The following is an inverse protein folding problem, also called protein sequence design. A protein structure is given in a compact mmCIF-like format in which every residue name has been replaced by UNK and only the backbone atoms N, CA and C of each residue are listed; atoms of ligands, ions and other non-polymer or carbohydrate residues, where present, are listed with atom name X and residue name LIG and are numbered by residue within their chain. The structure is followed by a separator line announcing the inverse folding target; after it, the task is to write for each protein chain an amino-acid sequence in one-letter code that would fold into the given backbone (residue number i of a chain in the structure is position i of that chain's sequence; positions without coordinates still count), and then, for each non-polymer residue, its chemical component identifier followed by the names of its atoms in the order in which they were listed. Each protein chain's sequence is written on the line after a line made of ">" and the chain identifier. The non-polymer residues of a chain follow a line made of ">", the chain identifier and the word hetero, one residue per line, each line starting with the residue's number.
data_IF_479947751854
#
_entry.id   IF_479947751854
#
_cell.length_a   1.000
_cell.length_b   1.000
_cell.length_c   1.000
_cell.angle_alpha   90.00
_cell.angle_beta   90.00
_cell.angle_gamma   90.00
#
_symmetry.space_group_name_H-M   'P 1'
#
loop_
_entity.id
_entity.type
_entity.pdbx_description
1 polymer ?
#
# COMPACT_ATOMS: atom_id res chain seq x y z
N UNK A 1 9.49 -20.63 -1.19
CA UNK A 1 8.81 -20.51 0.01
C UNK A 1 7.24 -20.14 0.29
N UNK A 2 6.16 -20.86 0.17
CA UNK A 2 5.20 -20.00 0.65
C UNK A 2 5.10 -19.74 1.96
N UNK A 3 4.50 -17.93 1.97
CA UNK A 3 4.58 -17.50 3.54
C UNK A 3 3.34 -18.44 3.85
N UNK A 4 3.68 -19.11 5.38
CA UNK A 4 2.89 -19.74 5.93
C UNK A 4 1.74 -18.99 5.89
N UNK A 5 0.24 -19.15 5.85
CA UNK A 5 -0.85 -18.08 5.75
C UNK A 5 -1.47 -17.81 7.64
N UNK A 6 -1.11 -18.48 8.60
CA UNK A 6 -1.08 -18.22 9.51
C UNK A 6 0.26 -17.16 10.37
N UNK A 7 1.35 -16.89 9.81
CA UNK A 7 2.20 -16.17 10.76
C UNK A 7 2.72 -14.83 10.50
N UNK A 8 1.38 -14.02 9.96
CA UNK A 8 1.35 -12.91 9.90
C UNK A 8 -0.12 -12.44 9.83
N UNK A 9 -0.76 -12.47 11.48
CA UNK A 9 -1.87 -11.68 11.74
C UNK A 9 -0.97 -9.93 11.64
N UNK A 10 -1.16 -9.85 10.48
CA UNK A 10 -0.45 -8.10 9.41
C UNK A 10 -0.55 -7.00 10.96
N UNK A 11 0.29 -6.85 11.88
CA UNK A 11 0.09 -5.54 12.95
C UNK A 11 -0.13 -4.60 12.31
N UNK A 12 -1.13 -4.20 11.89
CA UNK A 12 -2.00 -3.36 10.81
C UNK A 12 -1.66 -2.16 12.09
N UNK A 13 -1.81 -1.79 13.28
CA UNK A 13 -1.73 -0.77 13.95
C UNK A 13 -0.37 -0.39 13.67
N UNK A 14 0.48 -1.53 13.75
CA UNK A 14 2.15 -1.58 13.96
C UNK A 14 2.61 -1.05 12.73
N UNK A 15 1.96 -0.65 11.19
CA UNK A 15 2.10 -0.31 10.17
C UNK A 15 2.01 0.87 10.22
N UNK A 16 0.61 1.55 10.39
CA UNK A 16 0.30 2.61 10.60
C UNK A 16 1.12 3.87 11.60
N UNK A 17 1.17 3.12 12.64
CA UNK A 17 1.96 4.22 13.39
C UNK A 17 3.46 4.31 12.85
N UNK A 18 3.92 3.15 12.44
CA UNK A 18 5.85 3.54 11.32
C UNK A 18 5.31 4.49 10.39
N UNK A 19 4.22 4.75 9.51
CA UNK A 19 4.01 5.91 8.66
C UNK A 19 3.74 6.95 9.34
N UNK A 20 2.68 6.90 10.36
CA UNK A 20 2.62 8.25 10.66
C UNK A 20 3.69 8.53 11.47
N UNK A 21 4.54 8.20 12.40
CA UNK A 21 6.13 8.70 12.47
C UNK A 21 6.76 8.86 11.42
N UNK A 22 6.72 8.72 10.53
CA UNK A 22 7.52 9.55 8.88
C UNK A 22 6.46 10.28 8.66
N UNK A 23 5.38 10.32 9.05
CA UNK A 23 4.32 11.92 8.73
C UNK A 23 4.20 12.78 9.14
N UNK A 24 4.72 12.72 10.71
CA UNK A 24 4.88 13.86 11.55
C UNK A 24 6.73 14.16 11.45
N UNK A 25 7.14 13.93 10.76
CA UNK A 25 8.51 14.55 10.32
C UNK A 25 8.08 15.69 9.24
N UNK A 26 8.97 16.85 9.39
CA UNK A 26 8.89 18.09 8.95
C UNK A 26 9.37 17.64 7.09
N UNK A 27 8.11 18.60 6.28
CA UNK A 27 8.60 18.14 4.99
C UNK A 27 9.35 18.26 4.14
N UNK A 28 10.58 18.79 4.86
CA UNK A 28 11.96 18.64 4.15
C UNK A 28 12.73 17.94 4.96
N UNK A 29 12.72 17.24 5.67
CA UNK A 29 13.57 16.28 6.74
C UNK A 29 14.16 15.48 5.89
N UNK A 30 15.18 15.06 6.27
CA UNK A 30 16.30 14.25 5.70
C UNK A 30 17.02 13.24 6.92
N UNK A 31 17.17 12.29 6.88
CA UNK A 31 17.36 11.59 7.70
C UNK A 31 16.50 10.45 8.17
N UNK A 32 16.98 9.46 9.04
CA UNK A 32 16.97 7.92 9.75
C UNK A 32 15.39 8.14 10.54
N UNK A 33 14.79 7.32 10.32
CA UNK A 33 13.71 6.84 12.11
C UNK A 33 14.75 5.46 12.71
N UNK A 34 15.23 5.32 13.25
CA UNK A 34 15.47 3.81 14.00
C UNK A 34 14.60 3.52 15.18
N UNK A 35 14.35 2.10 14.87
CA UNK A 35 13.12 1.16 15.90
C UNK A 35 13.44 0.29 16.52
N UNK A 36 13.34 0.06 18.08
CA UNK A 36 14.44 -0.89 19.25
C UNK A 36 15.00 -0.25 19.86
N UNK A 37 15.69 -0.60 20.35
CA UNK A 37 16.78 -0.84 21.53
C UNK A 37 18.12 0.31 20.92
N UNK A 38 18.47 1.18 21.94
CA UNK A 38 19.70 1.91 21.58
C UNK A 38 20.67 0.62 21.43
N UNK A 39 21.24 -0.16 21.67
CA UNK A 39 22.58 -1.12 21.88
C UNK A 39 22.15 -1.73 20.17
N UNK A 40 20.82 -2.41 20.34
CA UNK A 40 20.52 -3.33 18.90
C UNK A 40 19.22 -2.90 18.44
N UNK A 41 19.61 -1.84 17.58
CA UNK A 41 18.51 -1.64 16.61
C UNK A 41 17.71 -2.49 15.94
N UNK A 42 16.04 -2.85 15.97
CA UNK A 42 15.52 -3.89 15.24
C UNK A 42 15.33 -3.17 13.38
N UNK A 43 15.61 -1.94 13.36
CA UNK A 43 16.14 -1.50 11.86
C UNK A 43 15.93 -0.24 11.63
N UNK A 44 15.54 0.39 10.79
CA UNK A 44 15.46 2.25 10.42
C UNK A 44 14.62 1.89 9.09
N UNK A 45 14.19 3.27 8.86
CA UNK A 45 13.42 3.80 7.31
C UNK A 45 14.28 4.91 7.38
N UNK A 46 15.04 5.21 6.48
CA UNK A 46 15.58 6.02 6.06
C UNK A 46 14.48 7.51 5.28
N UNK A 47 14.94 8.52 5.36
CA UNK A 47 13.61 9.52 5.15
C UNK A 47 14.54 10.76 4.38
N UNK A 48 14.04 11.21 2.96
CA UNK A 48 14.33 11.61 2.11
C UNK A 48 13.23 13.12 1.91
N UNK A 49 13.77 14.40 1.77
CA UNK A 49 12.24 15.02 2.09
C UNK A 49 11.05 14.86 2.46
N UNK A 50 10.69 14.66 3.73
CA UNK A 50 10.07 14.00 4.28
C UNK A 50 9.32 12.40 3.58
N UNK A 51 9.62 11.80 2.21
CA UNK A 51 9.35 10.57 2.07
C UNK A 51 10.37 9.22 2.36
N UNK A 52 9.72 7.96 2.17
CA UNK A 52 10.95 6.87 2.93
C UNK A 52 11.39 6.85 1.13
N UNK A 53 12.59 6.94 1.19
CA UNK A 53 13.60 6.65 0.31
C UNK A 53 14.26 4.56 0.41
N UNK A 54 14.04 4.66 1.26
CA UNK A 54 14.09 3.24 2.15
C UNK A 54 14.37 2.86 3.16
N UNK A 55 13.46 1.31 3.72
CA UNK A 55 13.60 0.83 4.78
C UNK A 55 14.46 -0.70 4.73
N UNK A 56 14.98 -0.87 5.92
CA UNK A 56 15.36 -2.27 6.21
C UNK A 56 15.77 -2.42 7.80
N UNK A 57 15.24 -3.76 8.59
CA UNK A 57 14.78 -4.62 9.34
C UNK A 57 15.61 -6.13 9.54
N UNK A 58 15.93 -6.09 10.69
CA UNK A 58 17.15 -7.29 10.89
C UNK A 58 16.29 -8.95 10.57
N UNK A 59 16.82 -9.40 9.96
CA UNK A 59 15.75 -11.50 9.55
C UNK A 59 15.28 -10.77 8.04
N UNK A 60 14.85 -9.60 7.59
CA UNK A 60 14.54 -9.28 6.17
C UNK A 60 15.17 -10.10 5.16
N UNK A 61 14.51 -10.38 4.11
CA UNK A 61 15.22 -10.86 3.02
C UNK A 61 16.07 -9.37 2.01
N UNK A 62 17.37 -10.20 1.83
CA UNK A 62 18.05 -8.54 1.21
C UNK A 62 17.14 -8.36 0.16
N UNK A 63 17.69 -7.25 -0.20
CA UNK A 63 17.52 -6.65 -1.53
C UNK A 63 18.66 -7.40 -2.95
N UNK A 64 19.80 -7.54 -2.72
CA UNK A 64 20.13 -8.76 -3.34
C UNK A 64 19.38 -9.87 -3.72
N UNK A 65 18.80 -10.54 -2.95
CA UNK A 65 17.79 -11.67 -2.99
C UNK A 65 16.71 -11.42 -4.02
N UNK A 66 15.63 -10.10 -3.83
CA UNK A 66 14.87 -9.89 -4.49
C UNK A 66 15.07 -9.71 -5.97
N UNK A 67 16.50 -8.59 -6.34
CA UNK A 67 16.77 -8.44 -7.50
C UNK A 67 17.10 -9.89 -8.06
N UNK A 68 17.82 -10.69 -7.85
CA UNK A 68 18.29 -12.20 -8.23
C UNK A 68 16.87 -13.10 -8.56
N UNK A 69 15.91 -12.93 -7.68
CA UNK A 69 14.52 -13.57 -7.57
C UNK A 69 13.47 -13.35 -8.66
N UNK A 70 13.41 -11.90 -9.12
CA UNK A 70 12.88 -11.62 -9.51
C UNK A 70 12.56 -11.15 -11.20
N UNK A 71 14.35 -10.74 -11.35
CA UNK A 71 14.80 -10.13 -12.60
C UNK A 71 15.81 -10.81 -13.07
N UNK A 72 16.06 -12.02 -12.61
CA UNK A 72 17.14 -13.70 -13.21
C UNK A 72 18.82 -12.65 -13.09
N UNK A 73 18.77 -11.20 -12.04
CA UNK A 73 20.57 -11.30 -11.92
C UNK A 73 21.18 -12.12 -11.26
N UNK A 74 22.28 -12.37 -12.01
CA UNK A 74 22.98 -13.67 -11.68
C UNK A 74 23.87 -12.44 -10.05
N UNK A 75 23.94 -13.84 -9.06
CA UNK A 75 24.21 -13.36 -7.76
C UNK A 75 25.94 -12.76 -7.81
N UNK A 76 26.92 -13.45 -8.55
CA UNK A 76 28.27 -13.00 -8.50
C UNK A 76 28.11 -11.68 -9.57
N UNK A 77 27.65 -11.27 -10.58
CA UNK A 77 27.42 -9.75 -10.88
C UNK A 77 26.99 -8.78 -9.54
N UNK A 78 25.99 -9.17 -8.98
CA UNK A 78 25.64 -8.50 -8.05
C UNK A 78 26.76 -7.99 -7.20
N UNK A 79 27.46 -8.58 -6.76
CA UNK A 79 28.78 -9.30 -5.83
C UNK A 79 29.53 -8.47 -5.87
N UNK A 80 30.04 -8.81 -7.36
CA UNK A 80 31.22 -7.80 -8.00
C UNK A 80 30.73 -6.62 -7.75
N UNK A 81 29.71 -6.09 -8.65
CA UNK A 81 29.01 -4.59 -8.69
C UNK A 81 29.03 -3.84 -7.33
N UNK A 82 28.50 -4.58 -6.42
CA UNK A 82 28.24 -4.39 -4.76
C UNK A 82 29.96 -3.68 -4.38
N UNK A 83 30.75 -4.76 -4.62
CA UNK A 83 31.90 -4.37 -3.70
C UNK A 83 32.54 -3.26 -4.66
N UNK A 84 32.68 -3.03 -6.09
CA UNK A 84 33.06 -1.72 -6.91
C UNK A 84 32.72 -0.89 -6.41
N UNK A 85 31.25 -0.73 -6.44
CA UNK A 85 30.26 0.47 -5.83
C UNK A 85 30.46 0.89 -4.30
N UNK A 86 31.11 -0.11 -3.52
CA UNK A 86 31.27 0.47 -2.91
C UNK A 86 32.80 0.95 -2.79
N UNK A 87 33.76 0.71 -3.43
CA UNK A 87 35.00 1.27 -3.15
C UNK A 87 35.07 2.35 -3.87
N UNK A 88 34.51 2.62 -4.77
CA UNK A 88 34.35 4.13 -5.27
C UNK A 88 32.87 5.00 -4.59
N UNK A 89 32.05 4.40 -3.70
CA UNK A 89 31.36 5.55 -2.99
C UNK A 89 30.07 5.46 -3.71
N UNK A 90 29.64 4.93 -4.48
CA UNK A 90 28.55 4.84 -5.62
C UNK A 90 27.75 4.15 -4.55
N UNK A 91 26.50 4.44 -5.12
CA UNK A 91 24.75 3.72 -4.72
C UNK A 91 24.91 2.47 -5.92
N UNK A 92 24.81 1.28 -5.12
CA UNK A 92 24.33 0.34 -5.95
C UNK A 92 23.46 0.35 -6.87
N UNK A 93 22.23 0.91 -6.93
CA UNK A 93 20.67 0.77 -7.30
C UNK A 93 20.64 1.69 -8.56
N UNK A 94 21.72 2.94 -8.43
CA UNK A 94 22.57 4.21 -9.84
C UNK A 94 23.10 3.08 -10.60
N UNK A 95 24.43 2.37 -9.84
CA UNK A 95 25.22 1.98 -10.55
C UNK A 95 24.70 0.75 -11.69
N UNK A 96 23.36 0.00 -11.26
CA UNK A 96 22.95 -0.92 -11.82
C UNK A 96 22.04 -0.51 -13.30
N UNK A 97 21.52 0.44 -13.36
CA UNK A 97 20.79 1.75 -13.97
C UNK A 97 21.52 1.72 -15.15
N UNK A 98 22.70 2.52 -14.21
CA UNK A 98 23.54 3.20 -15.43
C UNK A 98 23.88 2.05 -16.57
N UNK A 99 24.47 0.67 -16.05
CA UNK A 99 25.25 0.00 -16.54
C UNK A 99 24.26 -1.28 -17.45
N UNK A 100 22.69 -0.94 -17.55
CA UNK A 100 21.70 -1.53 -18.03
C UNK A 100 21.03 -2.67 -17.69
N UNK A 101 21.81 -3.24 -16.02
CA UNK A 101 21.59 -4.19 -15.43
C UNK A 101 20.14 -4.07 -15.34
N UNK A 102 19.19 -3.12 -14.84
CA UNK A 102 18.11 -3.24 -14.24
C UNK A 102 17.58 -1.63 -14.92
N UNK A 103 16.00 -1.50 -15.20
CA UNK A 103 15.76 -0.29 -15.89
C UNK A 103 15.70 0.28 -14.44
N UNK A 104 15.14 1.55 -14.20
CA UNK A 104 14.70 2.66 -13.18
C UNK A 104 13.53 2.01 -12.15
N UNK A 105 12.66 1.16 -13.48
CA UNK A 105 10.95 0.80 -12.86
C UNK A 105 11.30 -0.39 -12.01
N UNK A 106 12.15 -1.03 -12.85
CA UNK A 106 12.54 -2.38 -11.84
C UNK A 106 13.22 -2.45 -10.86
N UNK A 107 14.32 -1.34 -10.59
CA UNK A 107 15.12 -0.89 -9.58
C UNK A 107 13.88 -0.18 -8.41
N UNK A 108 13.14 0.28 -8.77
CA UNK A 108 11.75 1.23 -7.84
C UNK A 108 11.18 -0.10 -7.27
N UNK A 109 10.43 -0.52 -8.23
CA UNK A 109 9.92 -1.94 -7.58
C UNK A 109 10.72 -2.60 -6.81
N UNK A 110 12.07 -3.34 -6.86
CA UNK A 110 12.55 -3.81 -6.22
C UNK A 110 12.94 -3.34 -4.70
N UNK A 111 13.30 -2.11 -4.69
CA UNK A 111 13.20 -1.32 -3.33
C UNK A 111 11.68 -1.54 -2.38
N UNK A 112 10.72 -1.14 -3.53
CA UNK A 112 9.19 -0.81 -2.97
C UNK A 112 8.92 -2.18 -2.29
N UNK A 113 9.47 -3.23 -2.39
CA UNK A 113 8.93 -4.72 -2.21
C UNK A 113 10.23 -5.20 -1.18
N UNK A 114 11.39 -4.36 -1.31
CA UNK A 114 12.17 -4.44 0.11
C UNK A 114 11.96 -3.56 1.30
N UNK A 115 11.43 -2.53 0.66
CA UNK A 115 10.93 -1.73 1.83
C UNK A 115 9.75 -1.76 2.16
N UNK A 116 8.22 -2.40 1.53
CA UNK A 116 7.23 -2.68 2.33
C UNK A 116 7.38 -3.72 3.04
N UNK A 117 8.64 -5.01 3.00
CA UNK A 117 8.77 -6.12 3.48
C UNK A 117 9.46 -5.36 5.15
N UNK A 118 10.42 -4.50 5.03
CA UNK A 118 11.27 -4.17 6.01
C UNK A 118 9.74 -3.43 7.47
N UNK A 119 9.19 -2.70 6.70
CA UNK A 119 7.70 -2.27 7.81
C UNK A 119 7.09 -3.10 8.33
N UNK A 120 7.12 -4.40 7.47
CA UNK A 120 6.25 -4.76 8.52
C UNK A 120 7.17 -5.95 9.05
N UNK A 121 8.02 -6.09 9.28
CA UNK A 121 9.49 -6.22 10.30
C UNK A 121 9.14 -5.49 11.43
N UNK A 122 9.15 -3.92 10.87
CA UNK A 122 9.34 -3.03 11.60
C UNK A 122 7.84 -2.51 12.69
N UNK A 123 6.40 -3.30 11.68
CA UNK A 123 5.26 -2.92 12.81
C UNK A 123 5.39 -3.65 13.67
N UNK A 124 6.22 -5.18 14.21
CA UNK A 124 6.11 -5.73 15.56
C UNK A 124 6.65 -5.25 16.89
N UNK A 125 7.70 -4.19 16.61
CA UNK A 125 8.85 -3.34 17.09
C UNK A 125 8.27 -2.33 17.84
N UNK A 126 7.37 -2.09 18.15
CA UNK A 126 6.96 -0.90 18.60
C UNK A 126 6.91 -0.98 20.74
N UNK A 127 7.79 -1.21 20.88
CA UNK A 127 7.67 -1.61 22.58
C UNK A 127 8.52 0.21 22.80
N UNK A 128 9.23 0.68 21.97
CA UNK A 128 9.49 2.43 22.16
C UNK A 128 9.71 2.94 20.94
N UNK A 129 9.17 4.15 21.05
CA UNK A 129 9.21 5.59 20.30
C UNK A 129 10.37 5.51 19.20
N UNK A 130 10.15 5.98 18.16
CA UNK A 130 11.63 5.89 17.10
C UNK A 130 12.16 6.94 17.59
N UNK A 131 13.70 6.99 16.70
CA UNK A 131 14.34 7.78 17.24
C UNK A 131 14.81 8.16 15.84
N UNK A 132 15.08 9.67 16.17
CA UNK A 132 15.29 10.63 14.58
C UNK A 132 16.82 10.92 14.99
N UNK A 133 17.55 10.56 13.45
CA UNK A 133 18.40 10.95 13.42
C UNK A 133 18.73 11.62 11.88
N UNK A 134 19.01 13.14 12.20
CA UNK A 134 19.49 13.95 10.68
C UNK A 134 20.57 13.76 10.43
N UNK A 135 20.68 13.34 9.00
CA UNK A 135 21.47 13.70 7.95
C UNK A 135 21.80 14.78 6.91
N UNK A 136 23.10 15.14 7.02
CA UNK A 136 23.26 16.93 6.45
C UNK A 136 23.23 16.57 4.92
N UNK A 137 23.68 15.29 4.32
CA UNK A 137 23.90 14.79 2.96
C UNK A 137 22.74 14.32 2.35
N UNK A 138 21.98 14.64 1.52
CA UNK A 138 20.94 14.19 0.71
C UNK A 138 21.95 13.18 -0.43
N UNK A 139 21.67 11.61 -0.20
CA UNK A 139 22.14 10.85 -0.61
C UNK A 139 20.99 9.66 -1.82
N UNK A 140 19.99 10.35 -1.82
CA UNK A 140 18.86 9.12 -2.57
C UNK A 140 18.13 10.05 -3.64
N UNK A 141 17.95 9.62 -5.07
CA UNK A 141 17.28 10.24 -5.91
C UNK A 141 15.65 10.29 -5.57
N UNK A 142 15.08 11.03 -5.92
CA UNK A 142 13.64 11.43 -5.20
C UNK A 142 12.88 10.34 -5.83
N UNK A 143 13.15 9.91 -7.26
CA UNK A 143 12.56 8.45 -8.31
C UNK A 143 12.86 7.52 -7.74
N UNK A 144 13.30 6.95 -6.42
CA UNK A 144 13.32 6.12 -5.23
C UNK A 144 13.18 6.06 -3.94
N UNK A 145 11.77 7.07 -3.78
CA UNK A 145 11.28 7.68 -2.24
C UNK A 145 9.87 7.52 -3.26
N UNK A 146 9.16 6.98 -1.82
CA UNK A 146 7.80 6.49 -1.60
C UNK A 146 7.05 6.89 -0.81
N UNK A 147 5.24 7.70 -1.09
CA UNK A 147 5.01 8.02 -0.52
C UNK A 147 4.16 6.89 0.90
N UNK A 148 3.18 6.91 1.99
CA UNK A 148 3.10 6.38 2.39
C UNK A 148 1.52 5.93 1.94
N UNK A 149 0.86 6.26 1.24
CA UNK A 149 -0.02 5.55 0.57
C UNK A 149 0.39 4.37 -0.33
N UNK A 150 1.73 4.17 -1.10
CA UNK A 150 2.05 3.39 -1.99
C UNK A 150 2.81 2.58 -1.13
N UNK A 151 3.41 2.54 -0.05
CA UNK A 151 4.36 1.67 1.11
C UNK A 151 2.87 0.61 1.48
N UNK A 152 1.42 1.48 2.06
CA UNK A 152 0.57 0.59 2.38
C UNK A 152 0.08 -0.41 1.33
N UNK A 153 -0.02 0.36 0.11
CA UNK A 153 -0.49 -0.84 -1.23
C UNK A 153 0.66 -1.77 -1.47
N UNK A 154 1.91 -1.37 -1.24
CA UNK A 154 2.94 -2.85 -1.09
C UNK A 154 2.76 -3.74 -0.11
N UNK A 155 2.86 -3.00 0.93
CA UNK A 155 2.90 -3.96 2.32
C UNK A 155 1.53 -5.04 1.53
N UNK A 156 -0.25 -3.84 1.25
CA UNK A 156 -1.22 -4.87 1.10
C UNK A 156 -1.07 -6.41 0.06
N UNK A 157 -0.49 -5.73 -0.85
CA UNK A 157 0.53 -6.47 -2.21
C UNK A 157 0.48 -8.20 -1.58
N UNK A 158 1.46 -7.83 -0.65
CA UNK A 158 2.18 -8.88 -0.12
C UNK A 158 1.21 -10.08 0.97
N UNK A 159 0.27 -9.62 1.80
CA UNK A 159 -0.33 -9.82 2.67
C UNK A 159 -1.64 -10.32 2.49
N UNK A 160 -2.74 -9.90 1.28
CA UNK A 160 -3.90 -9.79 0.55
C UNK A 160 -3.71 -9.62 -0.82
N UNK A 161 -3.39 -10.06 -1.68
CA UNK A 161 -3.25 -9.98 -2.99
C UNK A 161 -4.62 -10.47 -4.01
N UNK A 162 -4.82 -11.37 -3.56
CA UNK A 162 -6.00 -11.76 -3.97
C UNK A 162 -7.42 -10.92 -4.06
N UNK A 163 -7.48 -10.48 -2.85
CA UNK A 163 -8.38 -9.29 -2.68
C UNK A 163 -8.10 -7.78 -3.45
N UNK A 164 -6.67 -7.55 -3.57
CA UNK A 164 -6.63 -6.71 -3.67
C UNK A 164 -6.62 -6.66 -5.75
N UNK A 165 -6.22 -7.61 -6.18
CA UNK A 165 -6.58 -7.63 -7.54
C UNK A 165 -8.49 -7.84 -7.76
N UNK A 166 -9.03 -8.88 -6.75
CA UNK A 166 -10.57 -8.37 -6.67
C UNK A 166 -11.43 -7.19 -7.14
N UNK A 167 -10.64 -6.02 -5.82
CA UNK A 167 -10.83 -4.78 -5.81
C UNK A 167 -10.30 -4.23 -6.96
N UNK A 168 -9.71 -4.17 -7.30
CA UNK A 168 -9.08 -3.45 -8.66
C UNK A 168 -10.39 -3.77 -9.84
N UNK A 169 -10.92 -4.98 -10.08
CA UNK A 169 -11.79 -5.92 -11.06
C UNK A 169 -13.32 -5.17 -10.97
N UNK A 170 -13.61 -4.39 -9.41
CA UNK A 170 -14.67 -3.85 -9.07
C UNK A 170 -14.52 -2.81 -9.29
N UNK A 171 -13.29 -1.78 -8.74
CA UNK A 171 -13.27 -0.30 -8.93
C UNK A 171 -13.59 -0.02 -10.76
N UNK A 172 -12.72 -0.95 -11.41
CA UNK A 172 -12.34 -0.66 -13.20
C UNK A 172 -13.99 -0.72 -13.42
N UNK A 173 -14.91 -1.14 -13.07
CA UNK A 173 -16.31 -1.29 -13.51
C UNK A 173 -17.23 -0.29 -13.15
N UNK A 174 -16.51 0.49 -11.85
CA UNK A 174 -17.37 1.47 -10.93
C UNK A 174 -16.79 2.88 -11.70
N UNK A 175 -15.76 2.73 -11.32
CA UNK A 175 -15.29 4.17 -11.31
C UNK A 175 -14.88 4.45 -13.07
N UNK A 176 -15.43 6.10 -13.35
CA UNK A 176 -14.37 6.69 -14.53
C UNK A 176 -14.43 8.05 -13.60
N UNK A 177 -13.01 7.80 -13.38
CA UNK A 177 -12.35 9.60 -12.74
C UNK A 177 -13.07 9.78 -11.67
N UNK A 178 -13.43 8.63 -10.78
CA UNK A 178 -13.08 9.12 -8.74
C UNK A 178 -12.33 9.34 -7.74
N UNK A 179 -11.77 9.76 -6.94
CA UNK A 179 -11.14 9.53 -5.66
C UNK A 179 -11.58 8.14 -5.18
N UNK A 180 -10.95 7.26 -5.35
CA UNK A 180 -11.55 5.78 -4.33
C UNK A 180 -10.29 5.38 -3.94
N UNK A 181 -11.17 4.18 -3.05
CA UNK A 181 -10.13 3.05 -2.18
C UNK A 181 -10.78 2.25 -1.97
N UNK A 182 -10.25 0.82 -1.81
CA UNK A 182 -10.79 -0.37 -1.66
C UNK A 182 -10.39 -0.65 0.09
N UNK A 183 -10.39 -1.02 0.99
CA UNK A 183 -10.20 -1.45 2.08
C UNK A 183 -10.63 -3.02 2.62
N UNK A 184 -9.80 -3.75 3.28
CA UNK A 184 -10.13 -4.80 3.94
C UNK A 184 -10.62 -4.28 5.21
N UNK A 185 -11.41 -4.51 5.97
CA UNK A 185 -11.97 -4.18 6.96
C UNK A 185 -12.16 -5.77 7.89
N UNK A 186 -11.44 -5.95 8.96
CA UNK A 186 -10.97 -7.15 9.13
C UNK A 186 -10.91 -6.75 10.93
N UNK A 187 -11.16 -7.38 12.39
CA UNK A 187 -11.75 -7.15 13.75
C UNK A 187 -11.22 -5.77 13.72
N UNK A 188 -12.09 -4.64 13.49
CA UNK A 188 -11.96 -3.58 13.61
C UNK A 188 -10.37 -2.85 12.96
N UNK A 189 -9.55 -3.55 12.01
CA UNK A 189 -9.07 -2.54 11.38
C UNK A 189 -9.17 -2.78 10.22
N UNK A 190 -8.93 -1.76 9.38
CA UNK A 190 -9.25 -1.12 7.86
C UNK A 190 -7.33 -0.99 7.60
N UNK A 191 -7.08 -1.88 6.59
CA UNK A 191 -5.67 -2.02 5.28
C UNK A 191 -6.62 -1.41 4.03
N UNK A 192 -5.99 -0.46 3.16
CA UNK A 192 -6.00 0.27 2.48
C UNK A 192 -5.48 -1.10 1.49
N UNK A 193 -6.02 -1.36 -0.03
CA UNK A 193 -5.38 -2.38 -0.78
C UNK A 193 -5.63 -1.82 -2.18
N UNK A 194 -6.05 -0.80 -2.62
CA UNK A 194 -6.56 -0.20 -3.76
C UNK A 194 -6.76 1.34 -3.65
N UNK A 195 -6.00 2.12 -4.49
CA UNK A 195 -6.34 3.74 -4.47
C UNK A 195 -6.20 3.95 -5.92
N UNK A 196 -7.54 5.43 -6.20
CA UNK A 196 -6.95 5.82 -7.57
C UNK A 196 -7.18 7.52 -6.84
N UNK A 197 -6.60 8.35 -7.33
CA UNK A 197 -6.29 9.53 -6.89
C UNK A 197 -5.07 9.44 -6.33
N UNK A 198 -4.41 10.98 -5.86
CA UNK A 198 -3.78 11.08 -4.55
C UNK A 198 -4.50 11.18 -3.23
N UNK A 199 -3.55 9.99 -2.55
CA UNK A 199 -4.34 10.78 -1.39
C UNK A 199 -3.47 10.57 -0.22
N UNK A 200 -3.53 12.08 0.50
CA UNK A 200 -2.66 11.80 1.88
C UNK A 200 -2.78 10.45 2.89
N UNK A 201 -2.23 9.64 3.77
CA UNK A 201 -2.13 9.08 4.80
C UNK A 201 -3.43 9.38 5.21
N UNK A 202 -3.41 10.40 6.50
CA UNK A 202 -4.78 10.91 6.99
C UNK A 202 -6.01 10.84 6.30
N UNK A 203 -6.21 11.16 5.14
CA UNK A 203 -7.76 11.49 4.23
C UNK A 203 -7.89 10.05 4.42
N UNK A 204 -7.14 9.29 3.75
CA UNK A 204 -6.99 7.78 3.12
C UNK A 204 -7.94 6.64 4.18
N UNK A 205 -7.66 7.13 5.68
CA UNK A 205 -7.87 6.25 6.68
C UNK A 205 -9.16 6.85 6.80
N UNK A 206 -9.35 8.13 6.60
CA UNK A 206 -10.58 8.84 7.37
C UNK A 206 -11.65 8.53 6.38
N UNK A 207 -11.52 8.24 5.17
CA UNK A 207 -12.53 7.79 3.91
C UNK A 207 -12.66 6.18 4.32
N UNK A 208 -11.69 5.76 4.48
CA UNK A 208 -11.75 3.77 5.27
C UNK A 208 -12.37 3.75 6.53
N UNK A 209 -12.24 4.30 7.25
CA UNK A 209 -12.82 4.53 8.92
C UNK A 209 -14.43 5.11 8.72
N UNK A 210 -14.89 5.87 8.05
CA UNK A 210 -16.08 6.36 7.51
C UNK A 210 -16.67 5.52 6.99
N UNK A 211 -16.80 4.79 6.21
CA UNK A 211 -16.90 4.30 5.12
C UNK A 211 -17.46 2.60 5.53
N UNK A 212 -16.10 1.76 6.29
CA UNK A 212 -16.60 0.72 7.17
C UNK A 212 -17.86 1.36 8.70
N UNK A 213 -17.64 2.12 9.20
CA UNK A 213 -18.41 2.64 10.51
C UNK A 213 -19.72 2.79 10.21
N UNK A 214 -19.92 3.61 8.64
CA UNK A 214 -21.26 4.31 8.41
C UNK A 214 -22.35 2.97 7.46
N UNK A 215 -21.63 1.58 7.28
CA UNK A 215 -22.06 0.80 6.79
C UNK A 215 -22.50 -0.11 7.73
N UNK A 216 -21.94 -0.39 8.97
CA UNK A 216 -22.01 -0.94 10.19
C UNK A 216 -23.06 -0.39 10.88
N UNK A 217 -23.10 0.94 11.14
CA UNK A 217 -24.36 1.57 11.81
C UNK A 217 -25.61 1.40 11.23
N UNK A 218 -25.71 2.12 10.19
CA UNK A 218 -26.36 1.65 8.82
C UNK A 218 -27.82 0.02 9.12
N UNK A 219 -26.61 -1.05 9.35
CA UNK A 219 -27.12 -2.20 9.21
C UNK A 219 -27.43 -2.12 10.34
N UNK A 220 -26.83 -1.92 11.59
CA UNK A 220 -27.37 -1.97 13.16
C UNK A 220 -28.76 -1.01 13.37
N UNK A 221 -29.11 0.19 12.56
CA UNK A 221 -30.02 0.70 12.50
C UNK A 221 -31.32 0.14 12.14
N UNK A 222 -31.25 0.01 10.58
CA UNK A 222 -31.92 -0.53 10.31
C UNK A 222 -32.27 -2.64 10.82
N UNK A 223 -31.60 -3.27 11.22
CA UNK A 223 -31.70 -4.84 11.39
C UNK A 223 -31.33 -5.52 10.11
N UNK A 224 -30.87 -4.73 9.12
CA UNK A 224 -30.50 -5.46 7.74
C UNK A 224 -29.36 -5.03 7.21
N UNK A 225 -28.43 -6.30 6.46
CA UNK A 225 -27.00 -6.06 5.54
C UNK A 225 -27.72 -4.51 5.06
N UNK A 226 -26.50 -3.43 5.45
CA UNK A 226 -26.48 -2.36 4.29
C UNK A 226 -25.26 -2.55 3.38
N UNK A 227 -25.65 -2.75 2.40
CA UNK A 227 -24.52 -2.76 0.95
C UNK A 227 -24.04 -1.29 0.44
N UNK A 228 -24.96 -0.31 1.19
CA UNK A 228 -24.22 1.09 0.35
C UNK A 228 -24.82 2.02 0.85
N UNK A 229 -24.02 2.74 1.39
CA UNK A 229 -24.53 3.99 2.19
C UNK A 229 -23.52 5.48 1.27
N UNK A 230 -24.60 6.52 0.91
CA UNK A 230 -24.17 8.05 0.43
C UNK A 230 -24.19 8.68 1.43
N UNK A 231 -23.58 10.17 1.53
CA UNK A 231 -23.66 11.49 2.01
C UNK A 231 -23.26 12.54 1.25
N UNK A 232 -23.92 13.61 0.97
CA UNK A 232 -23.78 14.98 0.69
C UNK A 232 -23.20 15.83 1.57
N UNK A 233 -22.45 17.04 1.42
CA UNK A 233 -22.74 17.85 1.92
C UNK A 233 -23.21 19.22 1.42
N UNK A 234 -23.50 20.59 1.67
CA UNK A 234 -24.23 21.88 1.41
C UNK A 234 -23.34 22.10 -0.09
N UNK A 235 -22.23 21.60 -0.31
CA UNK A 235 -21.44 21.93 -1.85
C UNK A 235 -21.75 21.44 -2.93
N UNK A 236 -22.52 20.23 -2.54
CA UNK A 236 -22.92 18.93 -3.48
C UNK A 236 -22.10 17.80 -3.45
N UNK A 237 -20.83 18.25 -2.75
CA UNK A 237 -19.70 16.61 -2.64
C UNK A 237 -20.50 15.83 -2.72
N UNK A 238 -20.67 14.61 -2.66
CA UNK A 238 -20.54 13.04 -2.15
C UNK A 238 -19.38 12.08 -1.50
N UNK A 239 -20.05 11.89 -0.93
CA UNK A 239 -18.95 10.48 -0.44
C UNK A 239 -19.83 9.07 -0.24
N UNK A 240 -19.46 8.07 -1.07
CA UNK A 240 -19.74 6.81 -0.92
C UNK A 240 -19.71 5.76 -0.40
N UNK A 241 -19.80 5.15 0.57
CA UNK A 241 -19.08 3.39 1.03
C UNK A 241 -20.22 2.65 0.24
N UNK A 242 -19.60 1.27 0.23
CA UNK A 242 -20.16 0.19 -0.48
C UNK A 242 -19.36 -1.32 -0.31
N UNK A 243 -19.85 -2.06 0.03
CA UNK A 243 -19.71 -3.50 0.53
C UNK A 243 -19.54 -4.48 -0.94
N UNK A 244 -18.59 -5.15 -0.59
CA UNK A 244 -18.21 -5.81 -1.72
C UNK A 244 -19.70 -7.20 -1.22
N UNK A 245 -20.31 -7.60 -2.23
CA UNK A 245 -21.62 -8.88 -1.68
C UNK A 245 -21.04 -10.07 -1.72
N UNK A 246 -19.68 -10.50 -2.28
CA UNK A 246 -19.74 -11.39 -2.51
C UNK A 246 -17.86 -11.87 -1.48
N UNK A 247 -17.25 -10.73 -1.18
CA UNK A 247 -16.52 -10.26 0.00
C UNK A 247 -17.10 -9.45 1.59
N UNK A 248 -17.28 -9.74 2.32
CA UNK A 248 -18.12 -9.13 2.95
C UNK A 248 -16.77 -8.36 3.72
N UNK A 249 -15.37 -8.17 4.00
CA UNK A 249 -14.48 -7.61 4.57
C UNK A 249 -14.07 -6.70 3.43
N UNK A 250 -14.34 -6.65 1.96
CA UNK A 250 -13.96 -5.57 1.14
C UNK A 250 -15.06 -4.54 1.19
N UNK A 251 -14.47 -3.29 1.57
CA UNK A 251 -15.69 -1.87 2.23
C UNK A 251 -14.55 -1.49 0.95
N UNK A 252 -15.61 -0.28 0.49
CA UNK A 252 -15.11 0.27 -1.14
C UNK A 252 -15.32 2.27 -0.13
N UNK A 253 -14.56 3.07 -0.66
CA UNK A 253 -14.88 4.38 0.00
C UNK A 253 -14.59 4.88 -1.37
N UNK A 254 -15.72 6.32 -1.98
CA UNK A 254 -15.20 7.02 -3.22
C UNK A 254 -15.62 8.49 -2.72
N UNK A 255 -15.26 9.75 -3.03
CA UNK A 255 -15.45 10.95 -2.87
C UNK A 255 -15.84 11.34 -4.60
N UNK A 256 -17.16 11.83 -4.20
CA UNK A 256 -17.27 12.45 -5.96
C UNK A 256 -17.56 14.08 -5.69
N UNK A 257 -16.74 14.84 -6.49
CA UNK A 257 -16.65 16.58 -6.57
C UNK A 257 -17.71 16.85 -7.15
N UNK A 258 -18.66 16.01 -7.78
CA UNK A 258 -19.83 16.53 -8.82
C UNK A 258 -21.10 15.57 -8.36
N UNK A 259 -22.18 16.28 -8.02
CA UNK A 259 -23.17 15.47 -8.11
C UNK A 259 -23.53 14.37 -9.20
N UNK A 260 -23.21 14.85 -10.68
CA UNK A 260 -23.24 13.44 -11.78
C UNK A 260 -22.72 12.73 -11.66
N UNK A 261 -21.21 12.75 -11.16
CA UNK A 261 -19.79 11.45 -10.56
C UNK A 261 -21.29 10.45 -9.65
N UNK A 262 -21.84 11.29 -8.44
CA UNK A 262 -22.30 10.55 -7.44
C UNK A 262 -23.24 9.66 -8.23
N UNK A 263 -24.37 10.41 -9.27
CA UNK A 263 -25.67 9.94 -9.64
C UNK A 263 -24.57 8.41 -11.02
N UNK A 264 -23.77 8.55 -11.42
CA UNK A 264 -22.96 7.79 -12.07
C UNK A 264 -22.89 6.38 -11.72
N UNK A 265 -22.16 6.44 -10.10
CA UNK A 265 -21.75 5.54 -9.44
C UNK A 265 -22.93 4.83 -8.90
N UNK A 266 -23.83 5.76 -8.78
CA UNK A 266 -24.85 5.04 -7.91
C UNK A 266 -25.58 4.29 -8.70
N UNK A 267 -25.66 4.09 -9.94
CA UNK A 267 -26.39 3.64 -11.10
C UNK A 267 -25.52 2.27 -11.57
N UNK A 268 -24.08 3.06 -11.38
CA UNK A 268 -23.04 1.41 -11.58
C UNK A 268 -23.42 0.35 -10.19
N UNK A 269 -23.59 0.47 -9.31
CA UNK A 269 -23.37 -0.34 -7.98
C UNK A 269 -24.80 -1.01 -8.36
N UNK A 270 -26.22 -0.38 -8.67
CA UNK A 270 -26.85 -1.16 -8.93
C UNK A 270 -26.93 -2.07 -9.70
N UNK A 271 -26.45 -1.95 -11.09
CA UNK A 271 -25.98 -2.47 -12.20
C UNK A 271 -25.36 -3.90 -11.65
N UNK A 272 -24.31 -4.02 -11.03
CA UNK A 272 -23.17 -4.89 -10.29
C UNK A 272 -24.51 -5.49 -9.64
N UNK A 273 -24.86 -5.25 -8.53
CA UNK A 273 -26.03 -6.18 -7.89
C UNK A 273 -26.63 -7.00 -8.12
N UNK A 274 -27.35 -6.58 -9.31
CA UNK A 274 -28.48 -7.29 -10.49
C UNK A 274 -27.57 -8.30 -11.15
N UNK A 275 -26.18 -8.21 -11.35
CA UNK A 275 -25.17 -9.65 -12.48
C UNK A 275 -25.01 -10.71 -11.27
N UNK A 276 -24.56 -10.00 -9.96
CA UNK A 276 -23.97 -10.75 -8.78
C UNK A 276 -25.14 -11.91 -8.31
N UNK A 277 -26.29 -11.46 -8.40
CA UNK A 277 -27.14 -12.48 -8.48
C UNK A 277 -27.24 -13.67 -9.04
N UNK A 278 -26.87 -13.88 -10.28
CA UNK A 278 -26.86 -14.59 -11.66
C UNK A 278 -26.17 -15.50 -11.71
N UNK A 279 -24.69 -15.13 -10.54
CA UNK A 279 -23.02 -15.44 -11.54
C UNK A 279 -22.56 -17.15 -10.76
N UNK A 280 -23.77 -17.90 -9.38
CA UNK A 280 -22.72 -18.76 -9.33
C UNK A 280 -22.49 -20.32 -9.75
N UNK A 281 -22.74 -20.22 -11.47
CA UNK A 281 -22.47 -21.33 -11.75
C UNK A 281 -21.22 -20.94 -13.18
N UNK A 282 -19.93 -20.88 -13.25
CA UNK A 282 -19.32 -21.41 -13.93
C UNK A 282 -17.66 -21.22 -13.57
N UNK A 283 -16.93 -22.26 -12.70
CA UNK A 283 -15.85 -22.10 -13.08
C UNK A 283 -15.25 -22.26 -14.19
N UNK A 284 -14.49 -20.58 -14.79
CA UNK A 284 -13.57 -20.28 -15.70
C UNK A 284 -12.29 -20.33 -15.23
N UNK A 285 -10.70 -21.23 -15.67
CA UNK A 285 -9.62 -21.04 -15.54
C UNK A 285 -9.30 -19.99 -16.57
N UNK A 286 -8.93 -18.73 -15.88
CA UNK A 286 -8.00 -17.11 -16.95
C UNK A 286 -6.80 -17.49 -16.28
N UNK A 287 -5.91 -17.07 -16.73
CA UNK A 287 -4.36 -17.03 -16.37
C UNK A 287 -4.05 -16.35 -15.63
N UNK A 288 -3.31 -16.39 -15.33
CA UNK A 288 -3.17 -14.34 -14.51
C UNK A 288 -2.25 -14.13 -15.61
N UNK A 289 -3.17 -12.69 -16.33
CA UNK A 289 -2.58 -11.31 -16.65
C UNK A 289 -2.18 -10.58 -15.02
N UNK A 290 -0.75 -10.33 -15.08
CA UNK A 290 0.18 -9.39 -14.01
C UNK A 290 -1.33 -8.13 -14.43
N UNK A 291 -1.39 -8.08 -13.18
CA UNK A 291 -2.24 -6.37 -12.84
C UNK A 291 -1.34 -5.58 -13.23
N UNK A 292 -2.45 -4.84 -13.80
CA UNK A 292 -1.62 -3.43 -14.09
C UNK A 292 -0.89 -2.54 -12.79
N UNK A 293 0.40 -2.37 -12.82
CA UNK A 293 0.84 -1.52 -12.04
C UNK A 293 0.15 -0.18 -11.69
N UNK A 294 -0.19 -0.09 -10.98
CA UNK A 294 -1.11 0.88 -10.78
C UNK A 294 -0.28 2.41 -11.30
N UNK A 295 -0.42 3.05 -12.21
CA UNK A 295 0.11 3.96 -12.54
C UNK A 295 -0.33 5.04 -11.80
N UNK A 296 0.52 5.60 -10.65
CA UNK A 296 0.84 6.66 -9.67
C UNK A 296 0.87 7.75 -10.83
#
# INVERSE_FOLDING_TARGET
>A
MLFDPNMFALDTLGLLAVLEDVAALEPAATGALTYGPDEAPVGAVLVESGQTCWAAAAGMRPLTRILCERFGLARDVLENRYQRCREEGRPLGECLVDEALLSVEQLREALLEHTANALVVLSGARERAPRWREHRNSRYDARFSFNNSELLLAVASQVVPALQVRAWRVLERITVALHSAAFVADRGYLLPIWLQGDWELRDLLTLGAWAADTIELSSHATGEPTELVAATDERRRGVVAWRDPAEPRLVYGAMCFESTALGRLLSRYREIGSIGGLGNSAGGNHGARHAPHARA
#
